data_IF_651047581083
#
_entry.id   IF_651047581083
#
_cell.length_a   1.000
_cell.length_b   1.000
_cell.length_c   1.000
_cell.angle_alpha   90.00
_cell.angle_beta   90.00
_cell.angle_gamma   90.00
#
_symmetry.space_group_name_H-M   'P 1'
#
loop_
_entity.id
_entity.type
_entity.pdbx_description
1 polymer ?
#
# COMPACT_ATOMS: atom_id res chain seq x y z
N UNK A 1 -22.83 23.30 -9.29
CA UNK A 1 -22.46 21.66 -8.62
C UNK A 1 -23.93 20.80 -8.92
N UNK A 2 -22.86 19.79 -9.50
CA UNK A 2 -23.90 18.40 -9.66
C UNK A 2 -23.98 17.65 -8.28
N UNK A 3 -25.39 17.15 -8.30
CA UNK A 3 -25.46 16.43 -6.75
C UNK A 3 -25.03 15.32 -7.56
N UNK A 4 -23.69 14.21 -6.14
CA UNK A 4 -23.15 13.28 -5.78
C UNK A 4 -24.00 12.02 -5.03
N UNK A 5 -25.43 12.20 -6.35
CA UNK A 5 -25.83 11.48 -5.35
C UNK A 5 -26.01 9.84 -5.68
N UNK A 6 -25.48 8.78 -5.58
CA UNK A 6 -25.49 7.52 -5.96
C UNK A 6 -25.05 7.08 -7.31
N UNK A 7 -23.57 6.30 -6.96
CA UNK A 7 -23.42 5.46 -7.62
C UNK A 7 -22.91 4.61 -7.07
N UNK A 8 -24.40 3.66 -6.30
CA UNK A 8 -24.16 2.54 -5.70
C UNK A 8 -24.37 1.13 -6.53
N UNK A 9 -23.15 0.89 -6.90
CA UNK A 9 -22.64 0.18 -7.97
C UNK A 9 -23.38 -1.48 -7.53
N UNK A 10 -24.73 -1.71 -7.07
CA UNK A 10 -25.24 -3.05 -6.95
C UNK A 10 -25.49 -3.69 -7.98
N UNK A 11 -24.24 -4.65 -9.13
CA UNK A 11 -24.68 -5.45 -9.89
C UNK A 11 -25.85 -5.92 -9.96
N UNK A 12 -27.06 -6.05 -11.24
CA UNK A 12 -27.68 -6.36 -11.53
C UNK A 12 -27.94 -8.23 -11.61
N UNK A 13 -28.89 -9.18 -10.70
CA UNK A 13 -28.66 -10.50 -11.21
C UNK A 13 -28.21 -10.81 -12.81
N UNK A 14 -28.71 -10.41 -13.65
CA UNK A 14 -28.61 -10.53 -14.73
C UNK A 14 -26.69 -9.94 -15.35
N UNK A 15 -26.31 -9.10 -15.04
CA UNK A 15 -24.72 -8.29 -15.14
C UNK A 15 -24.20 -9.35 -14.43
N UNK A 16 -24.70 -10.23 -13.25
CA UNK A 16 -23.72 -11.31 -12.65
C UNK A 16 -23.65 -12.24 -13.29
N UNK A 17 -24.53 -13.05 -14.01
CA UNK A 17 -24.83 -14.16 -15.07
C UNK A 17 -24.48 -13.83 -16.29
N UNK A 18 -23.60 -12.88 -16.62
CA UNK A 18 -23.18 -12.50 -17.61
C UNK A 18 -21.67 -12.32 -17.92
N UNK A 19 -21.17 -11.58 -16.49
CA UNK A 19 -19.95 -11.75 -16.08
C UNK A 19 -19.46 -13.43 -15.55
N UNK A 20 -20.26 -14.44 -15.17
CA UNK A 20 -20.01 -15.37 -15.22
C UNK A 20 -20.03 -15.94 -16.16
N UNK A 21 -20.30 -15.90 -17.65
CA UNK A 21 -20.50 -15.99 -18.46
C UNK A 21 -19.86 -15.43 -19.90
N UNK A 22 -19.12 -14.51 -19.99
CA UNK A 22 -18.87 -13.93 -20.86
C UNK A 22 -17.59 -13.35 -20.38
N UNK A 23 -16.07 -13.13 -20.80
CA UNK A 23 -14.86 -12.22 -20.83
C UNK A 23 -15.20 -10.79 -21.73
N UNK A 24 -15.84 -10.49 -22.09
CA UNK A 24 -16.75 -9.22 -23.00
C UNK A 24 -17.70 -8.97 -21.68
N UNK A 25 -18.27 -9.74 -20.91
CA UNK A 25 -19.20 -8.65 -20.08
C UNK A 25 -17.71 -8.11 -19.09
N UNK A 26 -16.61 -8.48 -19.07
CA UNK A 26 -15.79 -7.82 -17.63
C UNK A 26 -15.47 -6.88 -18.36
N UNK A 27 -15.32 -6.51 -19.56
CA UNK A 27 -14.68 -5.22 -20.07
C UNK A 27 -15.79 -4.05 -19.09
N UNK A 28 -15.03 -3.26 -18.75
CA UNK A 28 -15.47 -1.89 -18.40
C UNK A 28 -15.63 -1.00 -19.08
N UNK A 29 -17.11 -0.15 -19.19
CA UNK A 29 -16.73 0.78 -20.31
C UNK A 29 -15.46 2.01 -20.38
N UNK A 30 -15.10 1.84 -21.76
CA UNK A 30 -14.09 2.90 -21.63
C UNK A 30 -14.51 4.51 -21.21
N UNK A 31 -14.12 4.52 -19.62
CA UNK A 31 -13.77 6.22 -19.39
C UNK A 31 -13.67 6.99 -19.96
N UNK A 32 -14.28 8.07 -20.13
CA UNK A 32 -13.76 9.02 -21.05
C UNK A 32 -12.99 10.19 -20.46
N UNK A 33 -11.69 9.69 -20.56
CA UNK A 33 -9.98 10.57 -20.08
C UNK A 33 -10.10 11.51 -21.20
N UNK A 34 -9.13 12.69 -20.42
CA UNK A 34 -9.13 13.75 -20.75
C UNK A 34 -8.13 13.98 -22.21
N UNK A 35 -7.03 12.93 -22.37
CA UNK A 35 -6.35 13.31 -23.00
C UNK A 35 -6.01 12.33 -23.81
N UNK A 36 -6.24 10.94 -24.35
CA UNK A 36 -5.62 9.90 -24.93
C UNK A 36 -7.52 10.06 -25.94
N UNK A 37 -6.40 9.72 -27.71
CA UNK A 37 -7.06 9.67 -28.69
C UNK A 37 -8.23 8.46 -28.02
N UNK A 38 -9.26 8.10 -29.30
CA UNK A 38 -10.54 7.24 -28.64
C UNK A 38 -9.87 5.98 -29.17
N UNK A 39 -8.59 5.71 -30.06
CA UNK A 39 -7.96 4.18 -30.11
C UNK A 39 -6.90 3.83 -29.18
N UNK A 40 -6.69 4.85 -28.29
CA UNK A 40 -5.86 4.25 -26.97
C UNK A 40 -6.65 3.99 -25.84
N UNK A 41 -5.94 2.78 -25.03
CA UNK A 41 -6.32 2.16 -23.72
C UNK A 41 -5.97 3.20 -22.38
N UNK A 42 -7.06 3.95 -21.91
CA UNK A 42 -6.52 4.50 -21.08
C UNK A 42 -7.62 4.94 -20.22
N UNK A 43 -7.58 4.38 -18.70
CA UNK A 43 -8.39 5.03 -17.81
C UNK A 43 -8.58 6.71 -17.25
N UNK A 44 -9.30 7.19 -16.43
CA UNK A 44 -9.65 8.24 -15.88
C UNK A 44 -8.99 8.86 -14.68
N UNK A 45 -8.42 7.60 -14.08
CA UNK A 45 -7.36 7.68 -12.85
C UNK A 45 -5.37 7.27 -13.64
N UNK A 46 -5.36 7.70 -14.66
CA UNK A 46 -4.32 7.52 -15.64
C UNK A 46 -3.81 9.65 -15.79
N UNK A 47 -5.17 9.88 -16.39
CA UNK A 47 -4.86 10.98 -16.30
C UNK A 47 -4.33 12.11 -15.20
N UNK A 48 -3.94 13.39 -15.27
CA UNK A 48 -3.55 14.08 -14.47
C UNK A 48 -4.49 14.71 -13.61
N UNK A 49 -4.10 15.15 -12.46
CA UNK A 49 -5.79 15.05 -11.59
C UNK A 49 -5.74 16.71 -11.83
N UNK A 50 -7.03 16.75 -12.18
CA UNK A 50 -7.79 18.23 -12.23
C UNK A 50 -7.75 18.91 -11.05
N UNK A 51 -7.31 20.51 -10.92
CA UNK A 51 -7.12 21.31 -10.02
C UNK A 51 -8.40 21.37 -9.08
N UNK A 52 -9.53 20.81 -9.41
CA UNK A 52 -10.80 20.35 -8.32
C UNK A 52 -10.77 19.19 -7.25
N UNK A 53 -9.77 18.55 -8.10
CA UNK A 53 -9.24 17.18 -7.56
C UNK A 53 -8.37 17.50 -6.22
N UNK A 54 -7.26 18.32 -6.54
CA UNK A 54 -6.08 18.89 -5.55
C UNK A 54 -6.24 19.00 -4.02
N UNK A 55 -7.22 17.99 -3.33
CA UNK A 55 -7.35 18.52 -2.26
C UNK A 55 -6.12 18.67 -1.04
N UNK A 56 -5.35 17.96 -1.14
CA UNK A 56 -4.18 17.47 -0.40
C UNK A 56 -3.39 19.27 -0.14
N UNK A 57 -3.79 19.34 1.56
CA UNK A 57 -2.96 20.40 2.07
C UNK A 57 -1.69 19.82 2.64
N UNK A 58 -0.94 21.10 3.09
CA UNK A 58 0.44 20.89 3.85
C UNK A 58 0.41 20.06 5.44
N UNK A 59 -1.43 19.78 6.02
CA UNK A 59 -1.22 19.08 6.59
C UNK A 59 -1.80 17.73 6.39
N UNK A 60 -2.48 17.40 5.70
CA UNK A 60 -2.65 16.11 4.87
C UNK A 60 -1.02 15.75 4.60
N UNK A 61 -0.17 16.50 4.03
CA UNK A 61 0.95 15.42 3.62
C UNK A 61 1.71 15.41 4.94
N UNK A 62 1.23 16.22 6.05
CA UNK A 62 2.29 16.68 6.94
C UNK A 62 1.62 14.76 7.93
N UNK A 63 0.75 14.82 7.95
CA UNK A 63 -0.14 13.66 8.83
C UNK A 63 -0.15 12.52 7.95
N UNK A 64 0.12 12.23 6.57
CA UNK A 64 0.85 11.02 5.88
C UNK A 64 1.87 10.46 6.25
N UNK A 65 2.90 11.61 6.44
CA UNK A 65 4.30 10.80 6.88
C UNK A 65 4.66 10.93 8.09
N UNK A 66 3.79 11.51 9.38
CA UNK A 66 4.41 11.16 10.37
C UNK A 66 3.41 9.82 10.95
N UNK A 67 2.30 9.28 10.31
CA UNK A 67 1.73 8.10 10.18
C UNK A 67 2.70 6.76 9.05
N UNK A 68 3.38 7.24 8.43
CA UNK A 68 4.42 6.30 7.71
C UNK A 68 5.31 6.18 8.64
N UNK A 69 5.89 7.22 9.42
CA UNK A 69 7.12 7.16 10.35
C UNK A 69 6.63 6.50 11.76
N UNK A 70 5.59 6.37 12.22
CA UNK A 70 4.94 5.75 13.18
C UNK A 70 4.77 4.49 12.75
N UNK A 71 4.90 3.37 12.59
CA UNK A 71 5.05 2.39 12.51
C UNK A 71 6.09 1.16 12.92
N UNK A 72 5.41 0.29 13.43
CA UNK A 72 6.26 -0.92 14.54
C UNK A 72 7.42 -1.68 13.87
N UNK A 73 7.74 -1.38 12.13
CA UNK A 73 8.69 -1.50 11.63
C UNK A 73 10.00 -0.78 11.83
N UNK A 74 9.80 0.21 11.93
CA UNK A 74 11.09 1.83 12.39
C UNK A 74 11.66 1.31 13.88
N UNK A 75 10.46 0.36 14.62
CA UNK A 75 11.17 0.53 16.30
C UNK A 75 11.41 -0.70 16.06
N UNK A 76 10.72 -1.64 15.28
CA UNK A 76 11.90 -2.96 15.39
C UNK A 76 13.47 -2.68 14.70
N UNK A 77 13.68 -2.11 13.91
CA UNK A 77 14.58 -1.51 13.23
C UNK A 77 15.58 -0.85 14.10
N UNK A 78 14.93 0.06 15.01
CA UNK A 78 15.34 0.68 16.14
C UNK A 78 16.86 0.12 17.35
N UNK A 79 15.86 -0.69 17.37
CA UNK A 79 15.76 -2.10 18.26
C UNK A 79 16.89 -3.05 17.48
N UNK A 80 16.99 -2.92 16.67
CA UNK A 80 17.70 -4.11 15.80
C UNK A 80 18.89 -3.65 16.08
N UNK A 81 19.64 -2.43 15.45
CA UNK A 81 20.74 -1.59 15.52
C UNK A 81 21.84 -1.57 16.77
N UNK A 82 20.62 -1.04 18.14
CA UNK A 82 21.13 -1.69 19.52
C UNK A 82 21.38 -2.98 19.58
N UNK A 83 20.61 -3.77 19.61
CA UNK A 83 21.15 -5.03 19.51
C UNK A 83 22.34 -5.61 18.87
N UNK A 84 22.60 -4.88 17.37
CA UNK A 84 23.92 -5.32 17.09
C UNK A 84 24.97 -4.72 17.97
N UNK A 85 25.00 -4.09 18.95
CA UNK A 85 26.15 -3.54 20.29
C UNK A 85 26.96 -2.17 19.48
N UNK A 86 26.31 -1.57 18.39
CA UNK A 86 25.99 0.05 18.72
C UNK A 86 25.74 0.56 19.75
N UNK A 87 26.55 1.56 20.38
CA UNK A 87 25.62 2.50 21.61
C UNK A 87 24.72 3.14 21.14
N UNK A 88 23.49 3.63 21.56
CA UNK A 88 22.43 4.87 21.07
C UNK A 88 23.47 6.20 21.31
N UNK A 89 24.50 6.56 21.30
CA UNK A 89 25.32 7.59 21.04
C UNK A 89 26.00 7.49 19.69
N UNK A 90 26.24 6.17 19.01
CA UNK A 90 26.44 5.91 17.55
C UNK A 90 25.50 5.84 16.83
N UNK A 91 24.38 5.13 16.77
CA UNK A 91 23.65 4.62 16.13
C UNK A 91 22.63 5.72 15.94
N UNK A 92 22.19 6.49 16.50
CA UNK A 92 21.30 7.96 16.29
C UNK A 92 22.02 8.63 14.97
N UNK A 93 23.38 9.04 14.94
CA UNK A 93 23.72 9.37 13.72
C UNK A 93 23.81 8.66 12.82
N UNK A 94 24.22 7.74 13.03
CA UNK A 94 24.50 6.68 11.60
C UNK A 94 22.50 6.78 11.13
N UNK A 95 22.23 6.36 12.03
CA UNK A 95 20.39 6.26 11.14
C UNK A 95 20.12 7.91 10.72
N UNK A 96 20.51 9.01 11.08
CA UNK A 96 19.95 10.50 10.95
C UNK A 96 20.96 10.59 9.60
N UNK A 97 22.43 9.78 8.66
CA UNK A 97 22.94 9.92 8.06
C UNK A 97 22.52 9.19 6.88
N UNK A 98 22.21 8.10 7.09
CA UNK A 98 21.12 6.80 6.37
C UNK A 98 20.30 7.30 5.98
N UNK A 99 19.25 7.91 6.34
CA UNK A 99 17.72 8.13 5.85
C UNK A 99 17.80 9.70 5.48
N UNK A 100 18.92 10.39 5.77
CA UNK A 100 19.24 11.41 5.06
C UNK A 100 19.84 11.45 3.83
N UNK A 101 20.34 10.47 3.27
CA UNK A 101 21.32 9.68 2.02
C UNK A 101 19.96 9.69 1.09
N UNK A 102 18.85 8.70 1.52
CA UNK A 102 17.51 7.85 0.96
C UNK A 102 17.08 9.19 0.94
N UNK A 103 16.49 10.59 1.58
CA UNK A 103 15.74 11.55 1.65
C UNK A 103 16.14 12.69 0.19
N UNK A 104 17.27 12.59 -0.13
CA UNK A 104 17.45 12.98 -1.26
C UNK A 104 16.86 12.74 -2.77
N UNK A 105 17.05 11.16 -3.00
CA UNK A 105 15.98 10.75 -4.26
C UNK A 105 14.82 10.71 -4.23
N UNK A 106 14.37 10.69 -2.83
CA UNK A 106 13.26 10.40 -2.40
C UNK A 106 12.52 11.67 -2.99
N UNK A 107 12.78 12.87 -2.37
CA UNK A 107 12.55 13.79 -2.89
C UNK A 107 12.69 14.20 -4.40
N UNK A 108 13.58 14.26 -4.84
CA UNK A 108 13.78 14.36 -6.42
C UNK A 108 12.72 13.65 -6.79
N UNK A 109 12.40 12.17 -6.72
CA UNK A 109 11.26 11.54 -7.53
C UNK A 109 9.69 12.28 -7.00
N UNK A 110 9.84 12.40 -5.67
CA UNK A 110 8.80 13.42 -5.59
C UNK A 110 7.99 14.82 -5.80
N UNK A 111 9.30 15.51 -6.43
CA UNK A 111 9.36 16.67 -7.40
C UNK A 111 8.52 16.29 -8.96
N UNK A 112 8.82 15.14 -9.35
CA UNK A 112 7.70 15.29 -10.43
C UNK A 112 6.25 15.23 -10.54
N UNK A 113 6.09 14.20 -9.57
CA UNK A 113 4.90 13.66 -9.11
C UNK A 113 4.33 15.06 -8.74
N UNK A 114 4.66 15.84 -7.69
CA UNK A 114 4.03 17.16 -7.34
C UNK A 114 3.63 18.41 -8.70
N UNK A 115 4.81 18.03 -9.21
CA UNK A 115 4.63 19.33 -10.46
C UNK A 115 3.70 19.01 -11.27
N UNK A 116 3.23 17.66 -12.01
CA UNK A 116 3.11 17.01 -12.84
C UNK A 116 1.61 16.89 -12.51
N UNK A 117 1.09 16.65 -11.09
CA UNK A 117 -0.06 15.68 -10.84
C UNK A 117 -0.09 14.48 -11.83
N UNK A 118 0.96 13.61 -12.45
CA UNK A 118 0.81 12.50 -12.84
C UNK A 118 0.85 11.31 -12.13
N UNK A 119 0.36 9.83 -12.22
CA UNK A 119 0.63 8.51 -11.74
C UNK A 119 1.75 8.33 -12.20
N UNK A 120 2.59 7.64 -11.11
CA UNK A 120 3.94 6.96 -10.77
C UNK A 120 4.02 6.17 -12.44
N UNK A 121 2.65 5.88 -12.80
CA UNK A 121 2.42 4.28 -13.82
C UNK A 121 2.65 5.30 -15.34
N UNK A 122 2.46 6.43 -15.62
CA UNK A 122 2.79 7.35 -16.67
C UNK A 122 4.01 7.85 -16.50
N UNK A 123 4.72 8.53 -15.16
CA UNK A 123 5.52 8.96 -15.06
C UNK A 123 7.09 8.20 -15.49
N UNK A 124 6.89 6.78 -15.22
CA UNK A 124 7.86 5.51 -15.44
C UNK A 124 8.13 5.81 -16.96
N UNK A 125 6.98 5.24 -17.63
CA UNK A 125 6.84 5.12 -18.90
C UNK A 125 7.42 6.81 -20.15
N UNK A 126 7.67 7.46 -19.84
CA UNK A 126 7.94 8.59 -20.15
C UNK A 126 9.97 8.51 -19.96
N UNK A 127 10.04 7.89 -18.50
CA UNK A 127 12.05 7.03 -18.41
C UNK A 127 12.20 6.05 -19.09
N UNK A 128 11.59 4.65 -18.94
CA UNK A 128 12.01 3.75 -19.87
C UNK A 128 11.26 3.14 -20.71
N UNK A 129 10.45 3.57 -21.85
CA UNK A 129 9.66 3.52 -22.75
C UNK A 129 8.39 2.62 -22.37
N UNK A 130 7.53 2.31 -23.86
CA UNK A 130 6.20 1.35 -23.40
C UNK A 130 6.34 0.32 -22.93
N UNK A 131 7.47 -0.85 -23.31
CA UNK A 131 7.28 -2.06 -23.10
C UNK A 131 8.07 -2.09 -21.69
N UNK A 132 9.33 -1.70 -21.45
CA UNK A 132 10.37 -1.68 -19.81
C UNK A 132 9.37 -0.99 -19.00
N UNK A 133 8.08 0.21 -18.91
CA UNK A 133 7.65 0.11 -17.78
C UNK A 133 6.68 -0.71 -17.07
N UNK A 134 6.14 -1.69 -18.31
CA UNK A 134 5.32 -2.89 -17.70
C UNK A 134 6.05 -3.81 -16.51
N UNK A 135 7.43 -3.64 -16.95
CA UNK A 135 8.12 -4.88 -16.22
C UNK A 135 8.63 -3.69 -14.53
N UNK A 136 8.68 -2.33 -14.97
CA UNK A 136 9.30 -1.65 -13.78
C UNK A 136 7.81 -1.39 -13.11
N UNK A 137 6.30 -1.22 -13.61
CA UNK A 137 5.24 -1.70 -12.46
C UNK A 137 4.99 -2.89 -12.34
N UNK A 138 5.49 -3.84 -12.45
CA UNK A 138 5.11 -5.30 -11.72
C UNK A 138 6.03 -5.71 -10.61
N UNK A 139 7.52 -5.10 -11.25
CA UNK A 139 8.50 -4.98 -9.78
C UNK A 139 7.88 -4.51 -8.38
N UNK A 140 7.02 -2.88 -8.60
CA UNK A 140 6.93 -2.30 -7.93
C UNK A 140 5.74 -3.04 -7.08
N UNK A 141 4.76 -4.10 -7.94
CA UNK A 141 3.67 -4.11 -7.40
C UNK A 141 4.15 -5.36 -6.57
N UNK A 142 4.91 -6.04 -7.16
CA UNK A 142 5.54 -7.14 -5.94
C UNK A 142 5.76 -6.97 -5.00
N UNK A 143 6.79 -5.51 -4.93
CA UNK A 143 7.28 -5.13 -3.47
C UNK A 143 6.03 -4.77 -2.77
N UNK A 144 5.44 -3.97 -3.27
CA UNK A 144 3.76 -3.45 -2.66
C UNK A 144 3.21 -4.35 -1.63
N UNK A 145 3.00 -6.19 -2.95
CA UNK A 145 2.64 -7.16 -1.79
C UNK A 145 3.37 -7.37 -0.67
N UNK A 146 4.82 -7.52 -0.69
CA UNK A 146 5.67 -7.76 -0.49
C UNK A 146 5.35 -6.69 1.61
N UNK A 147 5.27 -5.85 0.92
CA UNK A 147 5.25 -5.08 2.21
C UNK A 147 3.56 -4.62 2.88
N UNK A 148 2.70 -4.55 1.87
CA UNK A 148 1.58 -5.45 2.31
C UNK A 148 1.30 -6.47 3.34
N UNK A 149 2.17 -7.76 3.12
CA UNK A 149 2.34 -8.73 4.03
C UNK A 149 3.43 -8.57 5.37
N UNK A 150 4.30 -7.64 5.11
CA UNK A 150 5.00 -7.04 6.65
C UNK A 150 4.31 -6.71 7.37
N UNK A 151 3.45 -5.36 6.75
CA UNK A 151 2.49 -4.60 7.68
C UNK A 151 1.31 -5.56 8.26
N UNK A 152 0.50 -6.51 7.54
CA UNK A 152 -0.32 -7.41 8.10
C UNK A 152 0.18 -8.38 9.31
N UNK A 153 1.35 -8.80 8.67
CA UNK A 153 2.08 -9.74 9.99
C UNK A 153 2.07 -8.21 11.35
N UNK A 154 3.05 -7.32 11.22
CA UNK A 154 2.87 -6.94 12.21
C UNK A 154 1.83 -6.07 13.22
N UNK A 155 0.73 -5.98 12.11
CA UNK A 155 -0.75 -5.64 12.87
C UNK A 155 -1.40 -6.95 13.25
N UNK A 156 -0.93 -7.89 12.94
CA UNK A 156 -1.53 -9.12 13.65
C UNK A 156 -0.49 -9.59 14.79
N UNK A 157 0.36 -8.77 14.83
CA UNK A 157 1.15 -8.77 16.55
C UNK A 157 0.60 -8.79 17.47
N UNK A 158 0.25 -6.83 16.85
CA UNK A 158 -0.78 -5.90 18.10
C UNK A 158 -2.00 -6.58 18.27
N UNK A 159 -2.92 -7.02 17.41
CA UNK A 159 -4.29 -7.47 17.52
C UNK A 159 -4.00 -8.68 18.82
N UNK A 160 -2.83 -9.70 18.52
CA UNK A 160 -2.60 -10.74 19.61
C UNK A 160 -2.22 -10.48 21.10
N UNK A 161 -1.67 -8.62 21.27
CA UNK A 161 -1.19 -8.09 22.18
C UNK A 161 -2.49 -8.02 22.94
N UNK A 162 -2.96 -6.93 22.08
CA UNK A 162 -4.52 -7.17 22.61
C UNK A 162 -5.97 -8.12 23.21
N UNK A 163 -5.77 -8.92 22.54
CA UNK A 163 -6.53 -10.29 22.57
C UNK A 163 -5.82 -10.67 23.72
N UNK A 164 -5.22 -11.06 24.00
CA UNK A 164 -4.19 -11.16 25.53
C UNK A 164 -4.37 -10.52 26.61
N UNK A 165 -4.28 -9.33 26.61
CA UNK A 165 -4.51 -8.31 27.39
C UNK A 165 -6.74 -8.32 28.21
N UNK A 166 -7.11 -8.67 27.08
CA UNK A 166 -8.74 -8.80 27.46
C UNK A 166 -8.86 -10.04 27.51
N UNK A 167 -8.69 -11.16 26.83
CA UNK A 167 -8.83 -12.45 27.48
C UNK A 167 -7.56 -13.12 27.60
N UNK A 168 -7.12 -13.28 28.85
CA UNK A 168 -5.90 -14.05 29.26
C UNK A 168 -5.65 -15.58 28.51
N UNK A 169 -7.13 -16.07 28.64
CA UNK A 169 -6.89 -17.66 27.81
C UNK A 169 -6.64 -17.49 26.91
N UNK A 170 -6.76 -16.52 26.19
CA UNK A 170 -5.78 -16.66 24.53
C UNK A 170 -4.75 -16.82 24.53
N UNK A 171 -3.88 -16.29 25.52
CA UNK A 171 -2.39 -16.64 25.51
C UNK A 171 -2.24 -18.65 26.26
N UNK A 172 -3.17 -19.22 26.25
CA UNK A 172 -3.26 -20.72 26.91
C UNK A 172 -3.52 -21.57 25.89
N UNK A 173 -3.76 -21.33 24.78
CA UNK A 173 -5.00 -22.16 23.75
C UNK A 173 -3.72 -23.23 23.14
N UNK A 174 -3.78 -24.79 23.15
CA UNK A 174 -2.45 -25.42 23.13
C UNK A 174 -2.69 -25.06 21.06
N UNK A 175 -1.46 -25.50 20.66
CA UNK A 175 -1.30 -25.67 19.12
C UNK A 175 -1.20 -26.80 18.82
N UNK A 176 -2.00 -26.95 17.91
CA UNK A 176 -2.99 -27.84 17.15
C UNK A 176 -2.46 -28.17 15.71
N UNK A 177 -1.36 -27.12 15.55
CA UNK A 177 -0.25 -27.12 14.17
C UNK A 177 0.98 -27.67 14.13
N UNK A 178 1.47 -28.36 13.64
CA UNK A 178 2.59 -28.99 13.69
C UNK A 178 3.61 -28.06 13.71
N UNK A 179 4.89 -28.23 14.58
CA UNK A 179 5.77 -26.95 14.58
C UNK A 179 6.89 -26.70 13.48
N UNK A 180 6.40 -27.32 12.24
CA UNK A 180 7.15 -26.91 11.33
C UNK A 180 6.66 -26.02 10.32
N UNK A 181 5.50 -26.31 10.44
CA UNK A 181 5.04 -25.20 9.37
C UNK A 181 5.13 -23.79 9.44
N UNK A 182 6.31 -23.17 10.61
CA UNK A 182 6.16 -21.95 10.91
C UNK A 182 5.45 -20.74 11.55
N UNK A 183 3.80 -21.14 12.02
CA UNK A 183 2.89 -20.65 12.02
C UNK A 183 2.25 -21.65 13.20
N UNK A 184 1.60 -20.40 14.12
CA UNK A 184 0.66 -21.15 15.56
C UNK A 184 -0.41 -21.21 14.96
N UNK A 185 -1.41 -22.07 15.84
CA UNK A 185 -2.90 -21.68 15.72
C UNK A 185 -3.64 -20.75 15.53
N UNK A 186 -3.02 -20.08 16.71
CA UNK A 186 -2.91 -18.77 17.78
C UNK A 186 -2.08 -17.58 16.19
N UNK A 187 -1.62 -17.93 15.69
CA UNK A 187 -1.11 -17.38 14.12
C UNK A 187 -1.89 -17.44 13.09
N UNK A 188 -2.47 -18.31 13.13
CA UNK A 188 -3.33 -18.04 11.86
C UNK A 188 -4.45 -17.53 12.62
N UNK A 189 -5.17 -17.62 13.91
CA UNK A 189 -6.77 -16.96 13.88
C UNK A 189 -6.29 -15.37 13.95
N UNK A 190 -5.64 -15.21 14.31
CA UNK A 190 -4.61 -13.77 14.53
C UNK A 190 -4.66 -12.78 13.43
N UNK A 191 -4.63 -13.38 12.09
CA UNK A 191 -4.50 -12.76 10.38
C UNK A 191 -5.81 -13.20 9.67
N UNK A 192 -6.74 -14.16 10.31
CA UNK A 192 -7.82 -14.64 9.88
C UNK A 192 -8.80 -13.08 10.56
N UNK A 193 -9.02 -12.87 11.87
CA UNK A 193 -9.22 -11.27 13.01
C UNK A 193 -8.93 -9.95 12.02
N UNK A 194 -7.71 -10.17 11.80
CA UNK A 194 -7.05 -8.61 11.00
C UNK A 194 -7.50 -8.17 9.71
N UNK A 195 -7.80 -9.57 8.78
CA UNK A 195 -8.65 -9.56 7.26
C UNK A 195 -10.01 -9.92 7.13
N UNK A 196 -10.77 -9.94 8.37
CA UNK A 196 -11.97 -9.84 8.87
C UNK A 196 -12.57 -8.21 8.89
#
# INVERSE_FOLDING_TARGET
MKPITSMSYVPTKQQLKERCTSIKAWQLPKQKSALAPDHVWTNQDMDPVPPENQTWTMWTWMAYWATDTINLGTWETASAILNVGLSWREAIPAIVVGTSCVAVPMVLNGAIGAKLHVPFSVAIRASFGYYLAYFCIASRCILAMFWLGIQGANGAICITVMLTAIWPSYGNIPNHIAADQGITTQGMIRYAKLVS
#
